data_IF_423466949591
#
_entry.id   IF_423466949591
#
_cell.length_a   1.000
_cell.length_b   1.000
_cell.length_c   1.000
_cell.angle_alpha   90.00
_cell.angle_beta   90.00
_cell.angle_gamma   90.00
#
_symmetry.space_group_name_H-M   'P 1'
#
loop_
_entity.id
_entity.type
_entity.pdbx_description
1 polymer ?
#
# COMPACT_ATOMS: atom_id res chain seq x y z
N UNK A 1 25.05 12.98 6.80
CA UNK A 1 24.16 12.13 6.77
C UNK A 1 23.43 12.51 7.69
N UNK A 2 22.37 12.79 7.81
CA UNK A 2 21.47 12.97 9.70
C UNK A 2 21.11 11.67 9.63
N UNK A 3 21.07 10.76 11.00
CA UNK A 3 20.41 9.52 10.97
C UNK A 3 18.83 9.54 10.76
N UNK A 4 18.29 8.55 9.84
CA UNK A 4 17.06 8.35 10.00
C UNK A 4 15.79 8.76 11.02
N UNK A 5 15.08 9.40 11.11
CA UNK A 5 14.08 9.98 12.40
C UNK A 5 13.78 8.22 12.97
N UNK A 6 13.88 8.23 14.40
CA UNK A 6 13.65 7.12 14.93
C UNK A 6 12.02 6.41 14.25
N UNK A 7 12.05 5.06 14.57
CA UNK A 7 10.58 4.39 13.94
C UNK A 7 9.46 4.95 14.90
N UNK A 8 9.58 5.30 15.80
CA UNK A 8 8.41 6.16 16.62
C UNK A 8 7.88 7.28 16.09
N UNK A 9 8.85 7.83 15.50
CA UNK A 9 8.50 9.00 14.64
C UNK A 9 7.54 8.29 13.37
N UNK A 10 7.78 7.60 12.56
CA UNK A 10 7.22 7.06 11.53
C UNK A 10 5.88 6.44 11.87
N UNK A 11 5.79 5.57 13.05
CA UNK A 11 4.52 5.34 13.60
C UNK A 11 3.64 6.53 13.83
N UNK A 12 4.32 7.44 14.35
CA UNK A 12 2.90 8.76 14.93
C UNK A 12 2.93 9.15 14.01
N UNK A 13 3.57 9.75 12.58
CA UNK A 13 2.95 10.08 11.93
C UNK A 13 2.18 9.37 10.32
N UNK A 14 2.09 8.24 10.62
CA UNK A 14 1.03 7.07 9.80
C UNK A 14 0.05 6.98 10.76
N UNK A 15 -0.08 7.52 11.45
CA UNK A 15 -1.45 7.60 12.52
C UNK A 15 -1.86 8.70 11.78
N UNK A 16 -1.25 9.76 11.64
CA UNK A 16 -1.84 11.11 11.18
C UNK A 16 -2.41 11.01 9.50
N UNK A 17 -1.28 10.51 8.84
CA UNK A 17 -1.50 10.35 7.85
C UNK A 17 -2.21 9.47 6.93
N UNK A 18 -2.82 8.19 7.50
CA UNK A 18 -3.62 7.17 7.31
C UNK A 18 -4.96 7.16 7.66
N UNK A 19 -5.44 7.92 8.09
CA UNK A 19 -6.91 8.43 8.72
C UNK A 19 -7.71 8.07 7.13
N UNK A 20 -8.58 7.10 7.37
CA UNK A 20 -10.09 7.10 6.31
C UNK A 20 -10.59 7.72 6.37
N UNK A 21 -11.10 8.40 5.23
CA UNK A 21 -12.69 9.19 4.54
C UNK A 21 -13.20 9.77 5.98
N UNK A 22 -13.85 8.88 6.50
CA UNK A 22 -15.15 8.53 7.37
C UNK A 22 -14.72 9.14 9.01
N UNK A 23 -13.04 9.44 9.22
CA UNK A 23 -12.71 9.88 10.34
C UNK A 23 -12.11 11.19 10.05
N UNK A 24 -11.97 11.78 9.46
CA UNK A 24 -11.26 12.31 9.56
C UNK A 24 -12.06 13.97 8.22
N UNK A 25 -11.56 14.91 8.06
CA UNK A 25 -11.88 15.91 6.92
C UNK A 25 -11.13 15.47 5.86
N UNK A 26 -11.98 15.27 5.28
CA UNK A 26 -10.98 15.06 3.69
C UNK A 26 -10.45 16.23 3.44
N UNK A 27 -10.46 17.27 2.82
CA UNK A 27 -9.70 18.12 2.59
C UNK A 27 -8.04 18.08 3.37
N UNK A 28 -8.28 18.49 4.69
CA UNK A 28 -7.30 18.00 6.10
C UNK A 28 -6.73 16.89 5.44
N UNK A 29 -7.25 16.02 5.30
CA UNK A 29 -6.04 15.06 4.99
C UNK A 29 -5.11 14.61 3.63
N UNK A 30 -6.27 14.80 3.13
CA UNK A 30 -5.50 15.32 1.30
C UNK A 30 -4.21 16.16 1.81
N UNK A 31 -4.31 17.12 2.23
CA UNK A 31 -2.90 18.16 2.61
C UNK A 31 -1.79 17.25 3.28
N UNK A 32 -2.32 16.92 4.40
CA UNK A 32 -1.41 16.12 5.35
C UNK A 32 -0.80 14.67 4.90
N UNK A 33 -1.50 14.35 4.42
CA UNK A 33 -1.00 13.11 3.70
C UNK A 33 -0.07 13.94 2.36
N UNK A 34 -0.30 14.87 1.53
CA UNK A 34 0.07 15.37 0.17
C UNK A 34 1.89 15.39 1.02
N UNK A 35 1.61 16.42 1.85
CA UNK A 35 2.82 16.88 2.36
C UNK A 35 3.82 16.22 2.69
N UNK A 36 3.39 14.59 3.67
CA UNK A 36 4.07 13.32 3.67
C UNK A 36 4.64 12.99 2.57
N UNK A 37 3.41 12.70 1.58
CA UNK A 37 3.83 11.90 0.63
C UNK A 37 5.33 13.02 -0.52
N UNK A 38 5.12 14.28 -0.51
CA UNK A 38 5.70 14.65 -1.00
C UNK A 38 7.23 14.87 -0.44
N UNK A 39 7.57 14.83 0.98
CA UNK A 39 8.43 14.90 1.86
C UNK A 39 9.43 13.40 1.40
N UNK A 40 8.60 12.05 1.41
CA UNK A 40 9.42 10.83 1.24
C UNK A 40 9.90 11.10 -0.22
N UNK A 41 8.91 11.28 -1.25
CA UNK A 41 9.35 11.74 -2.75
C UNK A 41 10.63 12.64 -2.59
N UNK A 42 10.74 13.86 -2.08
CA UNK A 42 11.87 14.67 -1.75
C UNK A 42 13.11 13.83 -1.35
N UNK A 43 13.11 13.03 -0.16
CA UNK A 43 14.22 12.29 0.02
C UNK A 43 14.67 10.85 -0.48
N UNK A 44 13.45 10.43 -1.22
CA UNK A 44 14.11 9.42 -1.92
C UNK A 44 14.85 9.94 -3.36
N UNK A 45 14.51 11.24 -3.52
CA UNK A 45 14.98 11.81 -4.84
C UNK A 45 16.81 12.67 -4.36
N UNK A 46 16.43 12.75 -2.97
CA UNK A 46 17.73 13.36 -2.90
C UNK A 46 18.77 11.78 -2.39
N UNK A 47 18.41 10.75 -1.90
CA UNK A 47 19.05 9.01 -2.26
C UNK A 47 19.11 8.65 -3.06
N UNK A 48 18.55 9.07 -3.92
CA UNK A 48 18.24 7.88 -4.77
C UNK A 48 18.79 7.99 -6.34
N UNK A 49 18.45 9.89 -6.65
CA UNK A 49 18.77 10.18 -7.80
C UNK A 49 17.77 10.08 -8.64
N UNK A 50 18.16 9.60 -9.96
CA UNK A 50 17.20 9.71 -10.98
C UNK A 50 16.79 7.76 -11.21
N UNK A 51 17.02 7.16 -10.01
CA UNK A 51 16.95 5.55 -9.73
C UNK A 51 15.24 5.56 -10.23
N UNK A 52 14.97 6.45 -9.43
CA UNK A 52 13.08 6.06 -9.51
C UNK A 52 12.15 5.75 -10.70
N UNK A 53 12.74 6.51 -12.03
CA UNK A 53 12.77 6.14 -12.95
C UNK A 53 12.71 5.33 -13.86
N UNK A 54 13.63 4.00 -13.61
CA UNK A 54 13.74 2.80 -13.76
C UNK A 54 13.21 1.87 -13.06
N UNK A 55 12.22 2.25 -11.77
CA UNK A 55 11.61 0.88 -11.09
C UNK A 55 10.21 1.07 -11.84
N UNK A 56 10.47 -0.10 -12.74
CA UNK A 56 8.88 0.01 -13.01
C UNK A 56 8.63 -1.07 -13.80
N UNK A 57 7.26 -2.09 -14.00
CA UNK A 57 7.29 -3.26 -14.59
C UNK A 57 8.20 -3.53 -15.86
N UNK A 58 8.32 -2.27 -16.10
CA UNK A 58 8.53 -2.68 -17.89
C UNK A 58 10.47 -2.69 -18.19
N UNK A 59 11.28 -2.06 -17.31
CA UNK A 59 12.39 -2.79 -17.05
C UNK A 59 12.51 -4.13 -16.07
N UNK A 60 11.37 -4.42 -15.27
CA UNK A 60 11.52 -5.43 -14.88
C UNK A 60 11.43 -6.74 -16.03
N UNK A 61 10.59 -6.84 -17.09
CA UNK A 61 10.50 -7.15 -18.49
C UNK A 61 11.75 -7.36 -18.95
N UNK A 62 12.65 -6.29 -18.89
CA UNK A 62 13.56 -6.49 -19.59
C UNK A 62 14.44 -7.47 -19.08
N UNK A 63 14.73 -7.16 -17.86
CA UNK A 63 15.72 -7.77 -16.69
C UNK A 63 15.02 -9.74 -16.53
N UNK A 64 13.69 -9.84 -16.81
CA UNK A 64 13.37 -11.30 -16.54
C UNK A 64 13.68 -11.33 -18.07
N UNK A 65 14.22 -11.25 -19.47
CA UNK A 65 14.24 -11.39 -20.27
C UNK A 65 15.51 -11.80 -20.15
N UNK A 66 16.26 -10.71 -20.18
CA UNK A 66 17.96 -11.56 -19.95
C UNK A 66 17.91 -12.20 -19.00
N UNK A 67 17.14 -12.44 -17.74
CA UNK A 67 17.27 -14.01 -16.95
C UNK A 67 17.04 -15.43 -18.28
N UNK A 68 15.98 -15.30 -18.79
CA UNK A 68 15.20 -16.47 -19.75
C UNK A 68 16.69 -16.12 -20.87
N UNK A 69 17.29 -15.83 -21.38
CA UNK A 69 18.55 -15.73 -22.13
C UNK A 69 19.83 -16.22 -21.49
N UNK A 70 19.98 -16.00 -20.37
CA UNK A 70 20.98 -16.60 -19.31
C UNK A 70 20.97 -17.80 -18.97
N UNK A 71 19.50 -18.42 -18.67
CA UNK A 71 19.28 -19.81 -18.50
C UNK A 71 18.89 -20.62 -19.81
N UNK A 72 19.52 -19.97 -20.82
CA UNK A 72 18.95 -20.73 -22.51
C UNK A 72 17.71 -21.13 -22.68
N UNK A 73 16.78 -20.75 -21.95
CA UNK A 73 15.57 -20.94 -22.62
C UNK A 73 14.95 -20.18 -23.78
N UNK A 74 14.39 -20.70 -24.28
CA UNK A 74 13.43 -20.85 -25.74
C UNK A 74 12.63 -19.71 -25.66
N UNK A 75 11.34 -19.98 -24.16
CA UNK A 75 10.64 -19.13 -24.04
C UNK A 75 10.36 -19.13 -22.48
N UNK A 76 9.77 -18.53 -21.79
CA UNK A 76 10.04 -17.71 -20.66
C UNK A 76 8.32 -18.84 -20.35
N UNK A 77 8.15 -19.52 -19.45
CA UNK A 77 7.27 -20.53 -18.71
C UNK A 77 7.41 -20.21 -17.38
N UNK A 78 6.11 -19.23 -16.46
CA UNK A 78 6.43 -18.76 -15.26
C UNK A 78 5.20 -19.12 -14.79
N UNK A 79 4.76 -19.01 -13.26
CA UNK A 79 3.77 -18.95 -12.29
C UNK A 79 4.04 -17.69 -11.71
N UNK A 80 3.15 -16.58 -11.79
CA UNK A 80 3.02 -15.26 -11.17
C UNK A 80 2.09 -14.75 -10.52
N UNK A 81 2.23 -14.47 -9.29
CA UNK A 81 0.75 -14.45 -8.42
C UNK A 81 0.73 -12.28 -8.06
N UNK A 82 -0.47 -12.01 -8.29
CA UNK A 82 -0.93 -10.58 -7.74
C UNK A 82 -0.20 -9.62 -8.59
N UNK A 83 0.28 -8.52 -8.19
CA UNK A 83 1.47 -7.97 -9.39
C UNK A 83 2.41 -8.84 -10.40
N UNK A 84 2.57 -9.64 -9.59
CA UNK A 84 3.28 -10.74 -10.81
C UNK A 84 2.29 -11.22 -12.35
N UNK A 85 1.27 -11.02 -11.95
CA UNK A 85 0.28 -11.42 -13.24
C UNK A 85 -0.21 -10.17 -14.20
N UNK A 86 0.85 -8.79 -13.73
CA UNK A 86 0.91 -7.33 -14.45
C UNK A 86 2.23 -7.96 -14.83
N UNK A 87 3.19 -8.43 -14.43
CA UNK A 87 4.59 -8.52 -15.04
C UNK A 87 4.11 -9.84 -16.25
N UNK A 88 3.40 -10.71 -16.05
CA UNK A 88 3.23 -11.26 -17.23
C UNK A 88 2.72 -10.84 -18.37
N UNK A 89 1.57 -10.19 -18.42
CA UNK A 89 0.67 -9.58 -19.30
C UNK A 89 1.45 -8.57 -20.04
N UNK A 90 2.63 -8.08 -19.00
CA UNK A 90 3.16 -6.70 -19.76
C UNK A 90 4.75 -7.67 -20.59
N UNK A 91 4.80 -8.51 -19.75
CA UNK A 91 5.85 -9.41 -20.93
C UNK A 91 5.48 -10.11 -22.31
N UNK A 92 4.45 -10.65 -22.31
CA UNK A 92 3.54 -11.24 -22.78
C UNK A 92 3.35 -10.48 -24.12
N UNK A 93 3.22 -8.45 -23.91
CA UNK A 93 2.91 -7.46 -25.06
C UNK A 93 4.05 -7.25 -25.49
N UNK A 94 5.39 -7.40 -24.53
CA UNK A 94 6.73 -6.76 -24.87
C UNK A 94 7.63 -8.06 -25.97
N UNK A 95 7.37 -8.69 -25.34
CA UNK A 95 8.23 -10.40 -25.99
C UNK A 95 7.35 -11.84 -26.66
N UNK A 96 6.16 -11.45 -27.22
CA UNK A 96 5.21 -11.77 -28.00
C UNK A 96 5.01 -13.13 -28.44
N UNK A 97 6.88 -13.22 -28.99
CA UNK A 97 7.28 -14.36 -29.51
C UNK A 97 7.95 -15.47 -28.46
N UNK A 98 8.23 -14.75 -27.37
CA UNK A 98 9.14 -15.38 -26.71
C UNK A 98 8.02 -15.98 -25.14
N UNK A 99 7.20 -16.13 -25.17
CA UNK A 99 6.13 -16.43 -24.44
C UNK A 99 5.66 -18.27 -24.13
N UNK A 100 5.70 -18.79 -23.43
CA UNK A 100 5.41 -20.35 -23.38
C UNK A 100 4.78 -20.85 -22.57
N UNK A 101 4.43 -21.47 -21.11
CA UNK A 101 3.49 -21.72 -20.57
C UNK A 101 3.51 -20.14 -19.56
N UNK A 102 2.57 -19.28 -19.61
CA UNK A 102 2.22 -18.74 -18.14
C UNK A 102 1.19 -18.80 -17.09
N UNK A 103 0.92 -18.88 -16.28
CA UNK A 103 -0.19 -18.95 -15.24
C UNK A 103 -0.51 -17.60 -14.72
N UNK A 104 -1.17 -17.01 -14.60
CA UNK A 104 -1.54 -15.65 -14.42
C UNK A 104 -2.44 -16.14 -12.81
N UNK A 105 -2.29 -16.04 -11.11
CA UNK A 105 -3.04 -16.32 -10.58
C UNK A 105 -3.14 -14.88 -9.44
N UNK A 106 -4.61 -14.41 -9.30
CA UNK A 106 -5.07 -13.36 -8.76
C UNK A 106 -4.73 -11.62 -9.63
N UNK A 107 -5.69 -12.15 -11.13
CA UNK A 107 -5.83 -11.14 -11.95
C UNK A 107 -6.96 -10.51 -11.70
N UNK A 108 -6.54 -8.57 -11.49
CA UNK A 108 -7.50 -7.99 -11.28
C UNK A 108 -9.08 -7.59 -12.24
N UNK A 109 -9.68 -8.25 -11.43
CA UNK A 109 -11.34 -8.10 -11.50
C UNK A 109 -11.99 -8.53 -10.39
N UNK A 110 -12.75 -7.49 -9.53
CA UNK A 110 -13.83 -7.25 -8.94
C UNK A 110 -14.78 -6.91 -8.92
N UNK A 111 -15.98 -8.47 -8.90
CA UNK A 111 -17.17 -8.24 -8.91
C UNK A 111 -17.59 -8.70 -7.10
N UNK A 112 -18.27 -7.39 -6.68
CA UNK A 112 -19.11 -7.35 -5.25
C UNK A 112 -19.79 -8.76 -4.98
N UNK A 113 -19.99 -8.97 -3.72
CA UNK A 113 -21.10 -9.51 -2.75
C UNK A 113 -20.75 -9.38 -1.42
N UNK A 114 -22.35 -9.33 -1.05
CA UNK A 114 -22.16 -8.79 0.92
C UNK A 114 -22.26 -9.73 1.86
N UNK A 115 -22.17 -9.74 2.68
CA UNK A 115 -21.91 -10.13 3.96
C UNK A 115 -22.00 -8.87 5.42
N UNK A 116 -22.50 -8.15 5.56
CA UNK A 116 -22.27 -6.37 5.90
C UNK A 116 -22.99 -6.57 7.36
N UNK A 117 -23.82 -6.92 7.79
CA UNK A 117 -25.00 -6.18 8.78
C UNK A 117 -24.27 -6.16 9.90
N UNK A 118 -23.72 -7.18 10.78
CA UNK A 118 -23.05 -7.20 11.95
C UNK A 118 -22.08 -6.29 12.02
N UNK A 119 -21.27 -6.55 11.47
CA UNK A 119 -19.42 -6.39 11.40
C UNK A 119 -19.65 -4.82 11.03
N UNK A 120 -20.72 -4.32 9.88
CA UNK A 120 -20.49 -3.06 9.60
C UNK A 120 -21.03 -1.79 10.88
N UNK A 121 -21.62 -2.73 11.49
CA UNK A 121 -22.05 -1.96 12.88
C UNK A 121 -21.12 -1.22 14.17
N UNK A 122 -20.77 -2.68 13.96
CA UNK A 122 -18.91 -2.26 15.41
C UNK A 122 -18.28 -1.63 14.60
N UNK A 123 -17.86 -1.84 13.42
CA UNK A 123 -16.64 -0.82 12.76
C UNK A 123 -17.52 0.53 12.17
N UNK A 124 -18.48 0.76 12.12
CA UNK A 124 -18.97 1.85 12.02
C UNK A 124 -18.73 2.58 13.67
N UNK A 125 -19.31 1.91 14.42
CA UNK A 125 -19.13 2.65 15.81
C UNK A 125 -17.91 3.38 16.18
N UNK A 126 -16.71 2.77 15.51
CA UNK A 126 -15.45 2.99 15.60
C UNK A 126 -15.03 4.57 14.95
N UNK A 127 -15.59 4.83 14.09
CA UNK A 127 -15.80 6.71 13.68
C UNK A 127 -16.06 7.38 15.04
N UNK A 128 -16.84 7.16 15.48
CA UNK A 128 -17.43 8.34 16.79
C UNK A 128 -17.05 7.78 18.14
N UNK A 129 -16.36 6.89 17.85
CA UNK A 129 -16.30 5.96 19.19
C UNK A 129 -15.33 5.11 18.87
N UNK A 130 -13.84 5.32 19.30
CA UNK A 130 -12.93 4.50 18.93
C UNK A 130 -12.43 3.84 20.65
N UNK A 131 -11.99 2.60 20.50
CA UNK A 131 -11.95 2.01 21.78
C UNK A 131 -10.49 1.91 22.58
N UNK A 132 -10.57 2.53 23.27
CA UNK A 132 -8.97 2.97 24.39
C UNK A 132 -9.00 1.41 24.60
N UNK A 133 -7.64 1.02 24.47
CA UNK A 133 -6.91 -0.46 24.56
C UNK A 133 -5.38 -0.66 24.98
N UNK A 134 -4.98 -1.48 25.56
CA UNK A 134 -3.45 -1.51 25.82
C UNK A 134 -3.13 -3.28 26.21
N UNK A 135 -1.55 -3.05 25.76
CA UNK A 135 -1.01 -4.03 25.90
C UNK A 135 0.31 -3.82 26.28
N UNK A 136 1.03 -5.46 26.87
CA UNK A 136 2.24 -4.63 27.88
C UNK A 136 3.60 -4.38 26.57
N UNK A 137 3.57 -4.68 25.80
CA UNK A 137 4.60 -4.65 24.22
C UNK A 137 4.45 -2.68 23.86
N UNK A 138 3.45 -2.63 23.44
CA UNK A 138 3.32 -1.35 22.80
C UNK A 138 2.48 -0.15 23.63
N UNK A 139 1.92 -0.37 25.28
CA UNK A 139 1.10 0.50 26.23
C UNK A 139 0.20 0.28 25.58
N UNK A 140 -0.84 2.09 26.02
CA UNK A 140 -1.92 2.06 25.88
C UNK A 140 -1.85 2.84 23.89
N UNK A 141 -2.94 2.22 23.86
CA UNK A 141 -3.08 1.82 22.36
C UNK A 141 -4.87 2.75 22.29
N UNK A 142 -5.24 3.69 20.63
CA UNK A 142 -6.80 3.02 20.18
C UNK A 142 -7.18 2.11 19.18
N UNK A 143 -7.83 1.24 19.18
CA UNK A 143 -8.44 0.73 17.78
C UNK A 143 -9.80 1.42 17.26
N UNK A 144 -8.82 2.37 16.43
CA UNK A 144 -9.58 3.32 15.30
C UNK A 144 -10.42 2.61 14.33
N UNK A 145 -11.53 2.98 13.26
CA UNK A 145 -11.58 2.56 11.78
C UNK A 145 -10.59 2.53 11.13
N UNK A 146 -10.02 3.12 11.22
CA UNK A 146 -8.78 3.06 9.53
C UNK A 146 -8.28 1.92 10.80
N UNK A 147 -7.48 1.84 11.68
CA UNK A 147 -6.45 0.79 12.25
C UNK A 147 -7.25 -0.90 12.03
N UNK A 148 -8.63 -0.74 12.16
CA UNK A 148 -9.18 -2.28 12.16
C UNK A 148 -9.64 -2.20 10.75
N UNK A 149 -10.18 -1.66 9.92
CA UNK A 149 -10.05 -1.89 8.66
C UNK A 149 -8.83 -2.27 7.78
N UNK A 150 -8.09 -1.10 8.21
CA UNK A 150 -6.77 -1.21 6.96
C UNK A 150 -6.13 -2.49 8.19
N UNK A 151 -6.38 -3.27 8.85
CA UNK A 151 -5.70 -4.86 9.50
C UNK A 151 -6.73 -5.94 9.16
N UNK A 152 -7.67 -5.45 8.65
CA UNK A 152 -8.26 -6.54 8.01
C UNK A 152 -8.45 -7.07 6.72
N UNK A 153 -8.01 -5.55 5.99
CA UNK A 153 -8.04 -5.89 4.52
C UNK A 153 -6.58 -7.04 4.19
N UNK A 154 -5.70 -6.69 4.49
CA UNK A 154 -4.62 -8.23 4.35
C UNK A 154 -4.94 -9.18 4.98
N UNK A 155 -6.03 -9.21 6.46
CA UNK A 155 -6.05 -10.68 6.72
C UNK A 155 -7.55 -11.26 5.56
N UNK A 156 -7.98 -10.37 4.72
CA UNK A 156 -8.78 -11.31 3.89
C UNK A 156 -8.69 -11.95 2.83
N UNK A 157 -6.94 -11.41 2.71
CA UNK A 157 -5.99 -12.44 1.72
C UNK A 157 -5.35 -13.86 2.12
N UNK A 158 -5.38 -14.31 3.83
CA UNK A 158 -5.00 -14.92 4.35
C UNK A 158 -5.52 -15.71 4.95
N UNK A 159 -6.72 -17.06 4.66
CA UNK A 159 -7.45 -17.60 5.40
C UNK A 159 -6.72 -18.35 6.85
N UNK A 160 -5.53 -18.43 6.95
CA UNK A 160 -4.83 -18.97 8.13
C UNK A 160 -5.59 -17.68 9.76
N UNK A 161 -5.36 -16.82 9.12
CA UNK A 161 -5.42 -15.57 9.83
C UNK A 161 -7.23 -15.39 10.40
N UNK A 162 -8.24 -15.89 9.73
CA UNK A 162 -9.43 -15.49 9.79
C UNK A 162 -9.89 -16.45 11.37
N UNK A 163 -9.58 -17.74 11.74
CA UNK A 163 -9.95 -17.45 13.40
C UNK A 163 -9.75 -16.35 14.28
N UNK A 164 -8.16 -15.95 13.95
CA UNK A 164 -8.24 -15.26 14.60
C UNK A 164 -8.93 -13.76 14.61
N UNK A 165 -9.02 -13.10 13.47
CA UNK A 165 -9.94 -12.13 13.27
C UNK A 165 -11.54 -12.54 13.49
N UNK A 166 -12.21 -12.97 13.48
CA UNK A 166 -13.36 -13.60 14.01
C UNK A 166 -13.34 -13.60 15.45
N UNK A 167 -12.50 -14.38 15.97
CA UNK A 167 -12.13 -14.53 17.53
C UNK A 167 -11.98 -12.76 18.36
N UNK A 168 -11.03 -11.65 17.19
CA UNK A 168 -11.19 -10.47 17.57
C UNK A 168 -12.13 -9.84 17.71
N UNK A 169 -13.26 -9.93 16.63
CA UNK A 169 -14.57 -9.38 16.16
C UNK A 169 -15.32 -9.52 17.65
N UNK A 170 -15.53 -10.83 17.65
CA UNK A 170 -16.49 -10.97 18.55
C UNK A 170 -16.28 -10.49 19.97
N UNK A 171 -14.78 -10.13 20.34
CA UNK A 171 -14.30 -9.39 21.47
C UNK A 171 -14.57 -8.66 21.75
N UNK A 172 -14.25 -7.99 20.77
CA UNK A 172 -14.59 -6.14 20.37
C UNK A 172 -16.47 -6.33 20.47
N UNK A 173 -16.90 -6.95 19.76
CA UNK A 173 -18.26 -7.19 20.13
C UNK A 173 -18.60 -7.07 21.57
N UNK A 174 -18.04 -7.78 22.40
CA UNK A 174 -18.37 -8.29 24.01
C UNK A 174 -17.79 -7.01 24.57
N UNK A 175 -16.89 -5.56 23.53
CA UNK A 175 -16.24 -4.77 24.41
C UNK A 175 -14.65 -4.94 25.33
N UNK A 176 -14.36 -6.37 24.63
CA UNK A 176 -13.09 -6.52 24.84
C UNK A 176 -12.05 -6.25 23.85
N UNK A 177 -11.27 -5.29 24.35
CA UNK A 177 -10.30 -4.61 23.22
C UNK A 177 -8.62 -5.21 23.10
N UNK A 178 -8.40 -6.40 23.85
CA UNK A 178 -7.33 -7.54 23.97
C UNK A 178 -6.63 -8.18 22.58
N UNK A 179 -7.17 -8.47 22.26
CA UNK A 179 -6.95 -9.08 20.73
C UNK A 179 -7.45 -8.48 19.54
N UNK A 180 -7.85 -7.09 19.86
CA UNK A 180 -7.76 -5.79 18.93
C UNK A 180 -6.40 -4.72 18.75
N UNK A 181 -6.10 -4.93 19.94
CA UNK A 181 -4.65 -3.64 20.92
C UNK A 181 -3.65 -4.96 20.04
N UNK A 182 -3.58 -6.37 20.10
CA UNK A 182 -2.55 -7.45 19.86
C UNK A 182 -2.65 -7.20 18.13
N UNK A 183 -3.53 -7.12 17.92
CA UNK A 183 -4.12 -7.15 16.40
C UNK A 183 -3.23 -6.02 15.61
N UNK A 184 -3.99 -4.67 16.34
CA UNK A 184 -2.82 -3.34 15.66
C UNK A 184 -1.63 -3.56 15.68
N UNK A 185 -0.98 -4.00 17.11
CA UNK A 185 0.06 -3.92 17.65
C UNK A 185 1.35 -4.35 16.40
N UNK A 186 1.48 -5.44 15.29
CA UNK A 186 1.84 -5.85 14.73
C UNK A 186 1.91 -4.71 13.09
N UNK A 187 1.17 -3.74 13.34
CA UNK A 187 1.45 -2.94 12.26
C UNK A 187 2.53 -1.86 12.48
N UNK A 188 2.89 -1.73 13.91
CA UNK A 188 3.98 -0.44 14.25
C UNK A 188 5.71 -1.31 14.02
N UNK A 189 6.54 -0.07 13.26
CA UNK A 189 8.04 -0.22 12.75
C UNK A 189 8.52 -0.82 14.75
N UNK A 190 8.09 0.79 15.01
CA UNK A 190 8.50 0.45 16.41
C UNK A 190 8.59 -0.34 17.36
N UNK A 191 9.29 -1.23 18.12
CA UNK A 191 9.15 -2.25 19.23
C UNK A 191 10.05 -1.97 20.01
N UNK A 192 9.08 -1.32 21.39
CA UNK A 192 9.47 -0.38 22.37
C UNK A 192 10.66 -1.30 23.30
N UNK A 193 11.31 -1.66 23.78
CA UNK A 193 12.47 -2.78 24.60
C UNK A 193 13.51 -3.66 23.71
N UNK A 194 12.91 -3.85 22.50
CA UNK A 194 13.56 -4.49 21.77
C UNK A 194 14.69 -3.58 21.06
N UNK A 195 16.02 -3.43 21.67
CA UNK A 195 17.23 -3.47 21.04
C UNK A 195 17.66 -3.88 19.87
N UNK A 196 16.84 -4.43 18.44
CA UNK A 196 17.25 -5.46 17.26
C UNK A 196 18.36 -4.41 16.63
N UNK A 197 19.42 -4.79 16.66
CA UNK A 197 20.88 -4.39 15.84
C UNK A 197 20.61 -4.48 14.85
N UNK A 198 19.57 -5.13 14.08
CA UNK A 198 18.90 -5.33 12.83
C UNK A 198 17.71 -4.37 12.60
N UNK A 199 18.29 -3.17 11.92
CA UNK A 199 17.22 -2.24 11.58
C UNK A 199 16.21 -3.09 10.86
N UNK A 200 15.31 -3.56 11.09
CA UNK A 200 13.75 -3.92 9.40
C UNK A 200 13.91 -2.74 8.82
N UNK A 201 14.26 -2.81 7.64
CA UNK A 201 14.67 -2.08 6.25
C UNK A 201 12.85 -2.19 5.96
N UNK A 202 12.22 -1.61 5.86
CA UNK A 202 10.99 -1.51 5.78
C UNK A 202 11.22 -0.93 4.18
N UNK A 203 10.58 -1.42 3.66
CA UNK A 203 10.32 -1.59 1.96
C UNK A 203 9.12 -0.45 1.60
N UNK A 204 8.36 0.08 2.21
CA UNK A 204 7.16 1.06 2.72
C UNK A 204 6.83 1.95 1.25
N UNK A 205 8.29 2.20 0.95
CA UNK A 205 8.61 3.40 0.15
C UNK A 205 8.94 2.84 -1.09
N UNK A 206 8.69 1.55 -1.79
CA UNK A 206 8.99 0.72 -2.84
C UNK A 206 7.83 0.61 -3.72
N UNK A 207 6.95 0.02 -3.33
CA UNK A 207 5.41 0.04 -4.04
C UNK A 207 5.17 1.61 -4.49
N UNK A 208 5.58 2.53 -3.60
CA UNK A 208 4.77 3.68 -4.37
C UNK A 208 5.68 4.23 -5.37
N UNK A 209 6.77 3.89 -5.41
CA UNK A 209 7.92 4.04 -6.21
C UNK A 209 7.58 3.60 -7.88
N UNK A 210 7.14 2.12 -7.25
CA UNK A 210 7.12 0.98 -8.80
C UNK A 210 5.53 1.50 -8.95
N UNK A 211 4.79 1.57 -8.44
CA UNK A 211 2.86 2.05 -8.67
C UNK A 211 3.22 3.55 -9.33
N UNK A 212 4.00 4.67 -9.27
CA UNK A 212 3.98 5.89 -9.52
C UNK A 212 4.61 5.67 -10.55
N UNK A 213 5.79 5.05 -11.01
CA UNK A 213 6.86 4.62 -11.95
C UNK A 213 5.99 3.94 -13.35
N UNK A 214 5.02 2.96 -13.22
CA UNK A 214 4.21 2.46 -13.90
C UNK A 214 3.58 3.45 -14.18
N UNK A 215 2.86 4.44 -13.71
CA UNK A 215 1.45 5.49 -13.82
C UNK A 215 2.36 6.74 -14.47
N UNK A 216 3.35 6.91 -14.76
CA UNK A 216 4.10 7.67 -14.96
C UNK A 216 3.40 8.93 -15.85
N UNK A 217 2.91 8.45 -17.03
CA UNK A 217 2.57 9.18 -18.47
C UNK A 217 1.08 9.59 -17.76
N UNK A 218 0.37 9.29 -16.13
CA UNK A 218 -1.20 9.77 -16.38
C UNK A 218 -1.01 11.22 -16.10
N UNK A 219 -2.24 11.60 -16.57
CA UNK A 219 -2.31 13.11 -16.43
C UNK A 219 -2.98 13.75 -15.23
N UNK A 220 -2.03 14.64 -14.60
CA UNK A 220 -2.45 15.43 -13.33
C UNK A 220 -3.69 15.98 -13.50
N UNK A 221 -4.62 15.61 -12.98
CA UNK A 221 -6.06 16.14 -12.91
C UNK A 221 -6.26 17.89 -12.67
N UNK A 222 -6.52 18.54 -13.35
CA UNK A 222 -6.64 19.87 -13.58
C UNK A 222 -7.51 20.54 -12.54
N UNK A 223 -8.21 19.58 -11.43
CA UNK A 223 -8.76 20.36 -10.92
C UNK A 223 -7.95 19.37 -9.24
N UNK A 224 -6.77 19.59 -9.60
CA UNK A 224 -6.09 19.55 -8.26
C UNK A 224 -6.34 18.31 -7.22
N UNK A 225 -6.57 19.09 -5.87
CA UNK A 225 -7.20 18.00 -4.83
C UNK A 225 -8.98 17.81 -4.59
N UNK A 226 -9.52 18.98 -5.28
CA UNK A 226 -11.26 18.65 -5.59
C UNK A 226 -11.20 16.79 -6.84
N UNK A 227 -10.59 17.05 -7.47
CA UNK A 227 -10.61 15.90 -8.52
C UNK A 227 -10.18 14.54 -7.24
N UNK A 228 -9.48 14.40 -6.60
CA UNK A 228 -8.79 13.34 -5.61
C UNK A 228 -9.75 13.13 -4.77
N UNK A 229 -10.43 14.14 -3.94
CA UNK A 229 -11.53 14.38 -3.25
C UNK A 229 -12.80 13.44 -3.38
N UNK A 230 -13.16 13.55 -4.61
CA UNK A 230 -14.28 12.85 -5.64
C UNK A 230 -13.63 11.60 -6.06
N UNK A 231 -12.45 11.31 -6.38
CA UNK A 231 -12.40 9.78 -6.65
C UNK A 231 -11.86 8.91 -5.36
N UNK A 232 -11.84 9.53 -4.11
CA UNK A 232 -11.70 8.99 -2.90
C UNK A 232 -13.06 8.56 -2.23
N UNK A 233 -14.16 9.37 -2.47
CA UNK A 233 -15.63 9.63 -2.20
C UNK A 233 -15.78 8.05 -3.23
N UNK A 234 -15.96 8.36 -4.76
CA UNK A 234 -16.20 7.12 -5.54
C UNK A 234 -15.42 5.97 -5.27
N UNK A 235 -14.28 5.84 -4.95
CA UNK A 235 -13.52 4.59 -4.64
C UNK A 235 -13.92 3.97 -2.96
N UNK A 236 -14.30 4.61 -2.38
CA UNK A 236 -14.91 4.27 -0.94
C UNK A 236 -16.27 4.30 -0.99
N UNK A 237 -17.06 4.76 -1.47
CA UNK A 237 -18.47 4.16 -1.71
C UNK A 237 -18.52 2.87 -2.65
N UNK A 238 -17.67 2.43 -3.98
CA UNK A 238 -17.73 1.12 -3.77
C UNK A 238 -17.25 0.19 -3.47
N UNK A 239 -16.18 0.42 -3.15
CA UNK A 239 -15.70 -0.72 -1.48
C UNK A 239 -15.40 -0.51 -0.23
N UNK A 240 -16.11 -0.45 0.76
CA UNK A 240 -15.81 0.57 2.44
C UNK A 240 -14.02 0.35 2.31
N UNK A 241 -13.57 -1.06 2.46
CA UNK A 241 -12.58 -2.13 2.66
C UNK A 241 -11.79 -1.53 2.05
N UNK A 242 -11.96 -1.87 1.00
CA UNK A 242 -10.52 -1.58 -0.26
C UNK A 242 -10.32 0.11 -0.50
N UNK A 243 -11.62 0.44 -0.81
CA UNK A 243 -11.38 1.88 -1.46
C UNK A 243 -10.06 2.97 -0.95
N UNK A 244 -10.41 2.60 0.45
CA UNK A 244 -9.56 3.79 1.14
C UNK A 244 -7.98 3.12 0.95
N UNK A 245 -7.83 2.15 1.06
CA UNK A 245 -6.55 1.17 1.16
C UNK A 245 -5.71 1.23 -0.36
N UNK A 246 -6.29 1.18 -1.36
CA UNK A 246 -6.63 1.39 -2.79
C UNK A 246 -6.02 3.51 -3.11
N UNK A 247 -7.23 4.12 -2.22
CA UNK A 247 -6.89 5.30 -2.71
C UNK A 247 -5.29 5.67 -2.41
N UNK A 248 -5.14 5.37 -1.23
CA UNK A 248 -3.88 6.00 -0.45
C UNK A 248 -2.69 5.09 -0.76
N UNK A 249 -2.87 4.04 -1.46
CA UNK A 249 -1.32 3.73 -2.64
C UNK A 249 -0.96 4.51 -3.87
N UNK A 250 -2.34 4.78 -4.54
CA UNK A 250 -2.06 5.50 -5.76
C UNK A 250 -1.94 7.21 -5.28
N UNK A 251 -2.49 7.62 -4.26
CA UNK A 251 -2.16 9.55 -3.83
C UNK A 251 -1.09 9.90 -3.75
N UNK A 252 0.35 9.23 -3.41
CA UNK A 252 1.46 9.45 -3.32
C UNK A 252 1.45 9.83 -5.38
N UNK A 253 1.23 9.06 -6.09
CA UNK A 253 1.64 9.66 -7.71
C UNK A 253 1.42 10.85 -8.23
N UNK A 254 1.16 12.03 -7.52
CA UNK A 254 0.64 13.15 -7.57
C UNK A 254 1.77 14.05 -7.31
N UNK A 255 2.34 13.18 -6.86
CA UNK A 255 4.04 14.36 -6.94
C UNK A 255 5.12 13.76 -7.60
N UNK A 256 5.14 12.47 -8.39
CA UNK A 256 6.14 11.61 -8.70
C UNK A 256 6.65 12.51 -9.47
N UNK A 257 6.20 12.88 -10.55
CA UNK A 257 6.81 13.82 -12.10
C UNK A 257 7.00 15.15 -11.21
N UNK A 258 6.94 15.83 -10.23
CA UNK A 258 7.77 17.17 -9.57
C UNK A 258 9.18 16.46 -9.43
N UNK A 259 9.54 15.59 -9.07
CA UNK A 259 10.73 14.91 -9.07
C UNK A 259 10.98 14.18 -10.06
N UNK A 260 10.77 13.72 -10.73
CA UNK A 260 11.01 12.73 -12.16
C UNK A 260 10.14 13.20 -12.98
N UNK A 261 10.42 14.32 -13.60
CA UNK A 261 9.81 14.31 -14.99
C UNK A 261 9.84 13.69 -16.33
N UNK A 262 8.66 13.55 -16.98
CA UNK A 262 8.86 12.10 -18.19
C UNK A 262 10.07 12.33 -18.97
N UNK A 263 10.23 10.67 -18.97
CA UNK A 263 11.16 9.74 -19.41
C UNK A 263 12.95 10.34 -19.15
N UNK A 264 13.70 9.01 -18.88
CA UNK A 264 14.86 8.82 -19.20
C UNK A 264 15.18 9.55 -20.61
N UNK A 265 16.21 10.74 -20.65
CA UNK A 265 16.52 10.57 -22.37
C UNK A 265 17.21 9.36 -22.61
N UNK A 266 16.91 8.91 -23.35
CA UNK A 266 17.13 7.07 -23.88
C UNK A 266 18.45 6.90 -23.25
N UNK A 267 18.21 5.69 -22.99
CA UNK A 267 19.11 4.60 -22.58
C UNK A 267 19.32 3.66 -24.10
N UNK A 268 18.73 4.23 -25.31
CA UNK A 268 18.95 3.74 -26.82
C UNK A 268 20.16 4.20 -27.45
N UNK A 269 21.33 4.04 -27.00
CA UNK A 269 22.50 3.63 -28.07
C UNK A 269 23.43 2.92 -27.35
N UNK A 270 23.34 1.80 -27.26
CA UNK A 270 24.35 0.54 -27.40
C UNK A 270 23.62 0.09 -28.01
#
# INVERSE_FOLDING_TARGET
>A
MLPPPPDGYRDRWSLLTRKYRQESTPMDQLEISGSMNDAIFHVCRERLGDFARFISTAPVERDLEEIRKALGEDELTGYLISYGTDIDQTYANMFPDKVGRLILDGTEYVKDHRLELRIDSLIKSLITRPIPAYTESSGPSLITHSGLVGSLYPTMYNPRGWPYAAQMLYELEAGNATLGAAFLDRAWESKPGLLSPHRDLSSDELPYLVICADAYDALQPEDGLLWWDRLWEDMTTRSWIAGNFRFFTGLPCRHFNTYWSSQPKSIMAI
#
